data_IF_419657573667
#
_entry.id   IF_419657573667
#
_cell.length_a   1.000
_cell.length_b   1.000
_cell.length_c   1.000
_cell.angle_alpha   90.00
_cell.angle_beta   90.00
_cell.angle_gamma   90.00
#
_symmetry.space_group_name_H-M   'P 1'
#
loop_
_entity.id
_entity.type
_entity.pdbx_description
1 polymer ?
#
# COMPACT_ATOMS: atom_id res chain seq x y z
N UNK A 1 -43.13 15.84 8.06
CA UNK A 1 -42.82 14.51 8.22
C UNK A 1 -42.53 14.29 9.83
N UNK A 2 -42.75 13.05 10.31
CA UNK A 2 -42.73 12.73 11.36
C UNK A 2 -41.15 12.83 12.19
N UNK A 3 -40.67 13.39 13.10
CA UNK A 3 -39.17 13.43 13.80
C UNK A 3 -38.51 11.71 13.72
N UNK A 4 -39.52 10.70 13.77
CA UNK A 4 -39.52 9.22 13.84
C UNK A 4 -38.44 8.82 12.66
N UNK A 5 -39.33 9.80 11.62
CA UNK A 5 -38.83 8.74 10.47
C UNK A 5 -37.12 9.46 10.08
N UNK A 6 -36.90 10.57 10.56
CA UNK A 6 -35.46 11.10 10.12
C UNK A 6 -34.69 10.75 11.26
N UNK A 7 -35.52 10.00 11.97
CA UNK A 7 -34.17 9.30 12.99
C UNK A 7 -34.13 7.80 12.79
N UNK A 8 -35.34 7.24 12.08
CA UNK A 8 -35.00 6.00 11.29
C UNK A 8 -34.15 5.99 10.39
N UNK A 9 -33.90 7.17 9.42
CA UNK A 9 -33.10 7.70 8.41
C UNK A 9 -32.07 7.31 8.76
N UNK A 10 -31.30 8.03 9.90
CA UNK A 10 -29.87 8.27 10.38
C UNK A 10 -29.31 7.10 11.19
N UNK A 11 -30.52 6.30 11.99
CA UNK A 11 -29.74 5.00 12.33
C UNK A 11 -29.45 4.14 11.52
N UNK A 12 -30.44 4.27 9.94
CA UNK A 12 -29.93 3.05 9.06
C UNK A 12 -29.03 3.33 8.01
N UNK A 13 -28.57 4.77 8.10
CA UNK A 13 -27.35 5.06 7.33
C UNK A 13 -26.04 5.22 8.19
N UNK A 14 -26.33 5.60 9.66
CA UNK A 14 -25.21 5.02 10.60
C UNK A 14 -24.51 3.36 10.87
N UNK A 15 -26.03 2.41 10.36
CA UNK A 15 -25.66 0.92 10.80
C UNK A 15 -25.08 0.97 9.22
N UNK A 16 -25.18 1.23 8.13
CA UNK A 16 -24.46 1.01 6.92
C UNK A 16 -23.26 1.60 7.22
N UNK A 17 -22.86 2.61 7.26
CA UNK A 17 -21.29 3.22 7.68
C UNK A 17 -20.74 2.32 8.63
N UNK A 18 -20.87 1.86 9.75
CA UNK A 18 -20.50 0.94 10.37
C UNK A 18 -20.36 -0.30 9.55
N UNK A 19 -20.79 -0.91 8.75
CA UNK A 19 -20.68 -2.20 8.29
C UNK A 19 -19.40 -1.95 7.15
N UNK A 20 -19.42 -1.01 6.72
CA UNK A 20 -19.03 -0.84 5.50
C UNK A 20 -17.22 -0.66 6.22
N UNK A 21 -17.44 0.19 7.43
CA UNK A 21 -15.95 0.23 7.95
C UNK A 21 -15.64 -1.37 8.66
N UNK A 22 -16.60 -1.99 9.58
CA UNK A 22 -16.21 -3.52 9.25
C UNK A 22 -15.33 -4.10 8.59
N UNK A 23 -15.99 -4.12 7.26
CA UNK A 23 -15.65 -4.85 6.10
C UNK A 23 -14.26 -4.07 5.56
N UNK A 24 -14.22 -2.41 5.30
CA UNK A 24 -12.66 -2.07 5.42
C UNK A 24 -11.88 -2.68 6.16
N UNK A 25 -12.20 -2.63 7.46
CA UNK A 25 -11.19 -3.41 8.52
C UNK A 25 -11.05 -4.93 8.10
N UNK A 26 -11.61 -5.43 7.93
CA UNK A 26 -11.63 -6.91 7.49
C UNK A 26 -11.09 -7.07 6.21
N UNK A 27 -11.19 -6.70 5.27
CA UNK A 27 -10.25 -6.38 3.90
C UNK A 27 -8.89 -6.30 3.86
N UNK A 28 -8.58 -4.83 4.82
CA UNK A 28 -7.36 -4.75 5.59
C UNK A 28 -6.79 -5.63 6.08
N UNK A 29 -6.95 -6.07 6.80
CA UNK A 29 -6.81 -7.59 7.75
C UNK A 29 -6.27 -8.93 6.73
N UNK A 30 -7.26 -9.27 5.73
CA UNK A 30 -7.14 -10.39 4.66
C UNK A 30 -6.24 -9.70 4.19
N UNK A 31 -5.33 -8.29 3.63
CA UNK A 31 -4.74 -8.59 2.53
C UNK A 31 -3.58 -9.17 2.79
N UNK A 32 -2.70 -9.06 4.07
CA UNK A 32 -1.62 -9.57 4.89
C UNK A 32 -1.75 -11.18 4.66
N UNK A 33 -3.35 -11.81 4.80
CA UNK A 33 -3.60 -13.41 4.43
C UNK A 33 -3.18 -14.07 3.18
N UNK A 34 -3.40 -13.44 2.25
CA UNK A 34 -2.82 -13.74 0.83
C UNK A 34 -1.42 -13.87 0.42
N UNK A 35 -0.79 -14.77 -0.24
CA UNK A 35 0.07 -14.82 -0.64
C UNK A 35 0.73 -15.42 -1.99
N UNK A 36 0.86 -14.08 -2.99
CA UNK A 36 1.09 -14.33 -4.36
C UNK A 36 2.25 -15.22 -4.67
N UNK A 37 2.13 -16.52 -5.43
CA UNK A 37 3.27 -17.29 -5.22
C UNK A 37 4.08 -16.97 -6.71
N UNK A 38 5.61 -17.34 -6.11
CA UNK A 38 6.76 -17.02 -6.95
C UNK A 38 6.58 -17.25 -8.62
N UNK A 39 5.71 -18.72 -9.11
CA UNK A 39 5.49 -19.27 -9.93
C UNK A 39 4.21 -18.61 -10.73
N UNK A 40 3.55 -17.78 -10.11
CA UNK A 40 2.25 -17.17 -11.39
C UNK A 40 2.81 -15.63 -11.15
N UNK A 41 3.59 -15.19 -11.01
CA UNK A 41 4.46 -14.08 -11.95
C UNK A 41 4.84 -14.81 -12.82
N UNK A 42 5.82 -15.55 -12.80
CA UNK A 42 6.83 -16.26 -14.31
C UNK A 42 6.40 -16.64 -15.42
N UNK A 43 4.49 -17.05 -15.31
CA UNK A 43 4.01 -17.63 -16.23
C UNK A 43 3.64 -16.72 -17.30
N UNK A 44 3.64 -15.47 -17.32
CA UNK A 44 3.13 -14.64 -18.11
C UNK A 44 4.87 -14.11 -18.43
N UNK A 45 5.22 -14.38 -20.14
CA UNK A 45 6.23 -13.55 -20.94
C UNK A 45 7.32 -14.46 -21.31
N UNK A 46 7.76 -14.44 -22.67
CA UNK A 46 8.55 -15.15 -23.67
C UNK A 46 10.08 -14.48 -23.64
N UNK A 47 10.37 -13.61 -23.04
CA UNK A 47 11.55 -12.74 -23.25
C UNK A 47 11.84 -12.18 -21.67
N UNK A 48 13.16 -13.46 -20.90
CA UNK A 48 13.48 -12.99 -20.11
C UNK A 48 14.47 -11.53 -19.77
N UNK A 49 13.92 -10.56 -19.35
CA UNK A 49 14.62 -9.41 -19.35
C UNK A 49 15.36 -8.95 -17.34
N UNK A 50 16.16 -8.23 -17.22
CA UNK A 50 16.74 -7.86 -16.56
C UNK A 50 15.50 -7.63 -14.94
N UNK A 51 14.09 -7.11 -15.42
CA UNK A 51 13.18 -7.36 -14.43
C UNK A 51 12.32 -8.57 -14.03
N UNK A 52 12.88 -9.30 -15.07
CA UNK A 52 12.48 -10.60 -15.23
C UNK A 52 13.15 -11.89 -13.96
N UNK A 53 14.49 -11.67 -13.99
CA UNK A 53 15.61 -12.33 -12.96
C UNK A 53 15.40 -11.97 -11.57
N UNK A 54 14.80 -10.55 -11.66
CA UNK A 54 14.53 -10.38 -10.10
C UNK A 54 13.10 -10.54 -9.98
N UNK A 55 12.45 -10.39 -10.82
CA UNK A 55 11.02 -11.50 -10.20
C UNK A 55 11.25 -12.95 -9.68
N UNK A 56 12.01 -13.63 -10.58
CA UNK A 56 12.29 -15.08 -10.33
C UNK A 56 13.30 -15.36 -9.36
N UNK A 57 13.67 -14.40 -8.81
CA UNK A 57 14.80 -14.54 -7.50
C UNK A 57 14.36 -13.77 -6.02
N UNK A 58 12.92 -13.36 -6.24
CA UNK A 58 12.00 -13.11 -4.95
C UNK A 58 12.20 -12.16 -5.00
N UNK A 59 11.16 -11.35 -3.82
CA UNK A 59 11.54 -10.18 -3.38
C UNK A 59 12.42 -9.84 -2.57
N UNK A 60 12.80 -10.71 -1.28
CA UNK A 60 13.87 -10.81 -0.65
C UNK A 60 15.57 -10.73 -1.35
N UNK A 61 15.38 -11.05 -2.48
CA UNK A 61 16.54 -10.66 -3.43
C UNK A 61 16.91 -8.80 -3.70
N UNK A 62 16.07 -7.83 -3.43
CA UNK A 62 15.67 -6.76 -3.43
C UNK A 62 16.20 -6.12 -2.20
N UNK A 63 16.49 -6.75 -0.70
CA UNK A 63 17.21 -6.37 0.10
C UNK A 63 18.27 -5.14 0.03
N UNK A 64 18.43 -4.34 0.56
CA UNK A 64 19.57 -2.94 0.51
C UNK A 64 19.91 -2.22 -1.13
N UNK A 65 18.63 -2.72 -2.26
CA UNK A 65 18.33 -2.12 -3.32
C UNK A 65 17.14 -1.66 -3.70
N UNK A 66 16.42 -1.93 -3.17
CA UNK A 66 14.87 -1.70 -2.91
C UNK A 66 14.69 -0.26 -3.10
N UNK A 67 14.08 -0.35 -4.97
CA UNK A 67 13.50 1.57 -5.35
C UNK A 67 12.98 2.52 -3.92
N UNK A 68 12.86 3.56 -4.22
CA UNK A 68 12.10 4.74 -3.40
C UNK A 68 10.50 4.71 -3.85
N UNK A 69 9.37 4.36 -3.46
CA UNK A 69 8.15 4.55 -4.14
C UNK A 69 7.76 6.08 -5.16
N UNK A 70 8.56 6.90 -4.71
CA UNK A 70 8.76 8.26 -5.23
C UNK A 70 9.68 8.56 -5.83
N UNK A 71 9.64 9.23 -7.08
CA UNK A 71 11.70 9.31 -8.06
C UNK A 71 11.89 10.60 -7.56
N UNK A 72 12.83 10.75 -7.79
CA UNK A 72 13.48 12.00 -7.38
C UNK A 72 14.02 12.74 -6.55
N UNK A 73 14.61 13.10 -5.62
CA UNK A 73 14.71 14.37 -4.31
C UNK A 73 13.69 14.08 -3.64
N UNK A 74 13.35 12.75 -2.58
CA UNK A 74 12.52 13.09 -1.54
C UNK A 74 13.08 12.90 -0.35
N UNK A 75 12.79 13.83 0.45
CA UNK A 75 12.92 13.86 2.09
C UNK A 75 12.65 12.77 2.24
N UNK A 76 13.02 11.59 3.30
CA UNK A 76 13.53 10.27 3.77
C UNK A 76 13.01 10.16 5.23
N UNK A 77 12.13 9.89 5.90
CA UNK A 77 12.16 10.11 7.21
C UNK A 77 11.98 8.62 7.76
N UNK A 78 12.33 8.09 9.09
CA UNK A 78 12.13 7.12 9.51
C UNK A 78 10.94 7.46 10.78
N UNK A 79 9.35 7.24 10.50
CA UNK A 79 8.51 7.12 11.80
C UNK A 79 8.02 5.91 12.87
N UNK A 80 7.68 6.10 13.74
CA UNK A 80 7.16 5.20 13.95
C UNK A 80 5.55 5.68 13.97
N UNK A 81 4.67 4.57 13.87
CA UNK A 81 3.19 5.35 14.73
C UNK A 81 2.74 4.70 15.78
N UNK A 82 1.98 5.20 16.48
CA UNK A 82 1.44 5.39 17.81
C UNK A 82 0.16 4.21 17.43
N UNK A 83 0.57 3.08 18.27
CA UNK A 83 -1.16 2.29 18.31
C UNK A 83 -1.04 1.31 17.77
N UNK A 84 -0.42 1.23 16.17
CA UNK A 84 -0.61 0.58 14.97
C UNK A 84 0.30 -0.54 14.56
N UNK A 85 1.82 -0.10 15.19
CA UNK A 85 2.73 -0.93 14.14
C UNK A 85 3.81 0.14 14.67
N UNK A 86 4.90 -0.57 13.78
CA UNK A 86 6.24 -0.97 13.49
C UNK A 86 6.71 0.13 12.81
N UNK A 87 8.18 0.56 12.76
CA UNK A 87 8.31 1.52 11.87
C UNK A 87 8.42 1.57 10.41
N UNK A 88 7.70 2.84 10.00
CA UNK A 88 7.53 3.13 8.65
C UNK A 88 8.31 4.15 7.97
N UNK A 89 8.43 4.29 7.19
CA UNK A 89 9.05 5.79 6.26
C UNK A 89 8.54 6.94 6.02
N UNK A 90 8.30 8.51 6.17
CA UNK A 90 7.60 8.97 5.52
C UNK A 90 8.72 9.82 4.35
N UNK A 91 8.15 9.86 3.33
CA UNK A 91 8.72 10.68 2.03
C UNK A 91 7.95 12.11 2.10
N UNK A 92 8.24 12.97 1.88
CA UNK A 92 8.25 14.42 1.51
C UNK A 92 7.86 14.47 0.00
N UNK A 93 7.50 15.17 -0.68
CA UNK A 93 7.18 14.80 -2.30
C UNK A 93 6.40 16.15 -2.53
N UNK A 94 6.40 16.69 -3.64
CA UNK A 94 5.53 17.92 -4.56
C UNK A 94 4.14 17.06 -4.71
N UNK A 95 3.12 18.57 -4.51
CA UNK A 95 1.87 17.67 -4.63
C UNK A 95 1.69 16.87 -5.76
N UNK A 96 0.94 16.10 -5.59
CA UNK A 96 0.38 14.96 -6.89
C UNK A 96 1.38 14.22 -7.26
N UNK A 97 2.62 14.48 -6.82
CA UNK A 97 3.48 13.12 -6.93
C UNK A 97 3.10 12.03 -7.40
N UNK A 98 3.68 11.15 -8.47
CA UNK A 98 3.51 10.08 -8.42
C UNK A 98 3.78 9.24 -7.82
N UNK A 99 3.29 8.16 -7.32
CA UNK A 99 3.77 6.96 -6.61
C UNK A 99 3.59 5.67 -7.48
N UNK A 100 4.82 4.96 -7.13
CA UNK A 100 5.03 3.56 -7.53
C UNK A 100 5.54 2.77 -6.75
N UNK A 101 4.36 1.59 -7.36
CA UNK A 101 4.83 -0.01 -6.94
C UNK A 101 6.77 -0.07 -6.62
N UNK A 102 7.14 -0.53 -5.24
CA UNK A 102 8.39 -0.64 -5.38
C UNK A 102 9.26 -2.00 -5.73
N UNK A 103 8.18 -3.37 -6.56
CA UNK A 103 8.36 -3.89 -6.76
C UNK A 103 7.11 -4.98 -7.62
N UNK A 104 7.14 -5.81 -8.34
CA UNK A 104 6.56 -6.06 -9.15
C UNK A 104 5.81 -7.16 -7.77
N UNK A 105 4.14 -7.20 -8.30
CA UNK A 105 3.28 -7.68 -6.89
C UNK A 105 2.02 -7.49 -8.10
N UNK A 106 0.91 -8.08 -6.77
CA UNK A 106 -0.63 -8.37 -6.68
C UNK A 106 -1.41 -7.11 -5.66
N UNK A 107 -1.76 -6.23 -6.32
CA UNK A 107 -2.47 -5.16 -5.49
C UNK A 107 -3.38 -6.27 -4.58
N UNK A 108 -3.10 -6.12 -3.05
CA UNK A 108 -4.26 -6.58 -2.09
C UNK A 108 -5.11 -6.07 -1.55
N UNK A 109 -5.20 -4.61 -1.76
CA UNK A 109 -5.82 -3.65 -1.03
C UNK A 109 -5.96 -1.92 -1.40
N UNK A 110 -6.96 -1.27 -1.55
CA UNK A 110 -6.68 -0.19 -2.54
C UNK A 110 -7.77 0.39 -2.25
N UNK A 111 -8.33 1.08 -0.93
CA UNK A 111 -9.20 1.58 -0.24
C UNK A 111 -8.84 2.72 0.72
N UNK A 112 -9.59 3.05 1.42
CA UNK A 112 -9.53 4.15 2.67
C UNK A 112 -9.88 3.56 3.96
N UNK A 113 -8.84 3.37 4.67
CA UNK A 113 -8.75 2.65 6.54
C UNK A 113 -8.13 3.51 7.75
N UNK A 114 -8.87 3.73 8.24
CA UNK A 114 -8.67 4.48 9.37
C UNK A 114 -7.24 5.82 9.04
N UNK A 115 -6.67 5.74 10.22
CA UNK A 115 -5.63 7.18 10.07
C UNK A 115 -4.76 6.95 9.02
N UNK A 116 -4.46 5.45 8.32
CA UNK A 116 -3.44 5.54 7.07
C UNK A 116 -4.25 6.41 5.90
N UNK A 117 -5.79 6.83 5.95
CA UNK A 117 -6.06 7.30 4.58
C UNK A 117 -6.29 6.55 3.58
N UNK A 118 -6.58 7.21 2.59
CA UNK A 118 -6.45 5.95 1.15
C UNK A 118 -4.70 5.72 0.83
N UNK A 119 -5.30 4.10 1.23
CA UNK A 119 -4.73 3.20 1.28
C UNK A 119 -4.15 1.74 0.32
N UNK A 120 -3.29 1.92 -0.63
CA UNK A 120 -2.79 1.03 -1.22
C UNK A 120 -1.71 -0.67 -0.58
N UNK A 121 -1.98 -1.79 -0.66
CA UNK A 121 -1.36 -2.54 -0.42
C UNK A 121 -0.96 -3.16 -1.39
N UNK A 122 0.18 -4.13 -1.80
CA UNK A 122 0.97 -4.67 -2.73
C UNK A 122 1.29 -5.82 -2.09
N UNK A 123 1.05 -6.85 -2.53
CA UNK A 123 1.38 -8.11 -1.99
C UNK A 123 2.71 -8.86 -3.66
N UNK A 124 3.98 -8.87 -2.54
CA UNK A 124 5.18 -9.40 -3.45
C UNK A 124 5.48 -10.36 -3.98
N UNK A 125 4.35 -11.39 -3.22
CA UNK A 125 5.07 -12.70 -3.00
C UNK A 125 5.80 -13.06 -1.65
N UNK A 126 6.06 -14.22 -1.32
CA UNK A 126 6.91 -14.82 -0.20
C UNK A 126 6.61 -13.83 1.52
N UNK A 127 5.30 -13.89 1.57
CA UNK A 127 4.65 -13.35 2.43
C UNK A 127 5.40 -11.87 2.58
N UNK A 128 5.37 -10.72 1.44
CA UNK A 128 6.33 -9.78 1.57
C UNK A 128 4.86 -8.68 0.93
N UNK A 129 5.01 -7.37 1.86
CA UNK A 129 3.65 -6.51 1.32
C UNK A 129 4.68 -5.25 1.24
N UNK A 130 4.26 -4.30 0.79
CA UNK A 130 4.20 -3.30 0.34
C UNK A 130 2.81 -2.16 0.56
N UNK A 131 2.76 -1.06 1.90
CA UNK A 131 1.76 -0.29 2.27
C UNK A 131 2.02 1.01 1.89
N UNK A 132 1.43 1.79 1.20
CA UNK A 132 1.30 3.49 0.43
C UNK A 132 0.06 3.96 1.06
N UNK A 133 0.37 4.59 2.10
CA UNK A 133 -0.58 5.71 2.68
C UNK A 133 -0.68 6.77 2.51
N UNK A 134 -1.86 7.47 2.94
CA UNK A 134 -1.83 9.12 2.60
C UNK A 134 -2.02 9.43 1.24
N UNK A 135 -2.52 8.71 0.32
CA UNK A 135 -2.19 8.90 -1.13
C UNK A 135 -3.91 9.84 -1.34
N UNK A 136 -3.30 10.51 -2.18
CA UNK A 136 -4.67 11.45 -3.08
C UNK A 136 -5.45 11.01 -3.93
N UNK A 137 -5.12 9.97 -4.83
CA UNK A 137 -6.06 9.08 -5.68
C UNK A 137 -5.02 7.83 -5.56
N UNK A 138 -5.86 6.77 -6.14
CA UNK A 138 -5.08 5.59 -5.84
C UNK A 138 -5.64 5.46 -7.72
N UNK A 139 -5.04 4.78 -8.64
CA UNK A 139 -5.09 4.34 -9.73
C UNK A 139 -4.88 2.79 -10.04
N UNK A 140 -5.20 2.05 -8.95
CA UNK A 140 -5.33 0.64 -8.94
C UNK A 140 -6.26 0.28 -8.23
N UNK A 141 -6.30 -1.32 -8.34
CA UNK A 141 -7.58 -2.02 -8.23
C UNK A 141 -7.39 -2.81 -7.05
N UNK A 142 -7.94 -3.44 -6.14
CA UNK A 142 -7.60 -4.96 -5.46
C UNK A 142 -7.43 -5.86 -6.67
N UNK A 143 -6.61 -6.88 -6.66
CA UNK A 143 -6.75 -8.18 -8.17
C UNK A 143 -5.95 -7.35 -8.89
N UNK A 144 -5.64 -6.25 -9.57
CA UNK A 144 -4.51 -5.55 -10.35
C UNK A 144 -3.08 -5.94 -10.10
N UNK A 145 -2.39 -6.74 -11.25
CA UNK A 145 -1.12 -6.92 -10.94
C UNK A 145 -0.71 -6.19 -11.71
N UNK A 146 1.05 -6.16 -11.20
CA UNK A 146 1.41 -5.11 -11.28
C UNK A 146 3.22 -5.27 -11.73
N UNK A 147 3.42 -4.69 -12.68
CA UNK A 147 5.14 -4.82 -12.81
C UNK A 147 5.87 -3.64 -11.81
N UNK A 148 7.34 -3.45 -11.58
CA UNK A 148 8.11 -2.88 -10.76
C UNK A 148 7.94 -1.55 -11.17
N UNK A 149 7.48 -1.31 -10.13
CA UNK A 149 7.89 0.89 -11.16
C UNK A 149 6.66 1.36 -11.26
N UNK A 150 5.35 -0.01 -11.57
CA UNK A 150 4.08 0.75 -12.03
C UNK A 150 3.27 1.51 -11.05
N UNK A 151 2.66 2.68 -11.58
CA UNK A 151 1.97 3.63 -10.68
C UNK A 151 0.84 3.52 -9.59
N UNK A 152 1.07 3.48 -8.59
CA UNK A 152 -0.07 3.14 -7.43
C UNK A 152 -1.26 4.16 -7.45
N UNK A 153 -0.91 5.39 -7.16
CA UNK A 153 -1.35 6.96 -7.33
C UNK A 153 -0.77 7.65 -6.88
N UNK A 154 -1.02 8.84 -6.65
CA UNK A 154 -0.62 10.22 -6.23
C UNK A 154 -0.61 10.22 -4.73
N UNK A 155 0.30 11.03 -3.97
CA UNK A 155 0.43 12.15 -2.91
C UNK A 155 -0.65 12.83 -2.85
N UNK A 156 -1.13 13.18 -1.67
CA UNK A 156 -2.13 13.69 -1.05
C UNK A 156 -1.57 15.04 -0.71
N UNK A 157 -1.83 16.05 -0.82
CA UNK A 157 -1.49 17.56 -0.04
C UNK A 157 -2.17 17.59 1.16
N UNK A 158 -1.53 18.04 1.89
CA UNK A 158 -1.58 18.63 3.30
C UNK A 158 -0.85 19.86 4.02
N UNK A 159 -1.42 20.14 5.01
CA UNK A 159 -0.79 21.38 5.85
C UNK A 159 0.54 21.69 5.92
N UNK A 160 1.33 20.20 6.00
CA UNK A 160 2.97 20.40 6.09
C UNK A 160 3.19 20.01 4.95
N UNK A 161 2.73 19.45 3.32
CA UNK A 161 3.12 19.50 2.37
C UNK A 161 2.40 18.21 2.17
N UNK A 162 2.88 17.66 0.90
CA UNK A 162 2.97 16.18 0.56
C UNK A 162 4.04 15.45 0.82
N UNK A 163 3.18 14.32 1.33
CA UNK A 163 3.73 13.02 2.27
C UNK A 163 3.17 11.89 2.41
N UNK A 164 3.87 10.98 1.61
CA UNK A 164 3.52 9.41 1.10
C UNK A 164 4.16 8.90 3.04
N UNK A 165 3.52 8.23 3.13
CA UNK A 165 3.70 7.07 4.66
C UNK A 165 3.62 5.40 4.18
N UNK A 166 4.95 5.24 4.13
CA UNK A 166 5.20 3.66 3.33
C UNK A 166 5.59 2.87 4.40
N UNK A 167 4.99 1.16 4.51
CA UNK A 167 5.52 0.77 4.98
C UNK A 167 6.22 -1.05 4.50
N UNK A 168 6.77 -1.49 4.89
CA UNK A 168 6.99 -3.01 4.33
C UNK A 168 6.18 -3.78 5.57
N UNK A 169 5.75 -4.54 5.25
CA UNK A 169 5.49 -5.75 5.72
C UNK A 169 5.57 -7.71 5.65
N UNK A 170 6.14 -8.32 6.62
CA UNK A 170 6.11 -9.69 6.65
C UNK A 170 4.90 -10.87 7.37
N UNK A 171 4.00 -11.46 6.29
CA UNK A 171 2.83 -11.51 6.88
C UNK A 171 1.80 -10.15 7.40
N UNK A 172 1.34 -10.51 8.72
CA UNK A 172 0.71 -9.05 9.02
C UNK A 172 1.59 -8.15 10.21
N UNK A 173 2.65 -8.48 10.00
CA UNK A 173 3.97 -7.82 11.00
C UNK A 173 5.03 -6.76 10.14
N UNK A 174 5.00 -5.70 10.86
CA UNK A 174 5.45 -4.29 10.55
C UNK A 174 6.82 -4.61 10.43
N UNK A 175 7.70 -4.83 9.54
CA UNK A 175 9.14 -4.72 9.38
C UNK A 175 9.74 -3.54 8.88
N UNK A 176 11.20 -2.96 9.49
CA UNK A 176 11.87 -1.80 9.35
C UNK A 176 12.61 -1.65 7.77
N UNK A 177 11.83 -0.92 6.68
CA UNK A 177 12.23 -0.14 5.76
C UNK A 177 13.41 -0.02 5.35
N UNK A 178 14.00 0.47 6.00
CA UNK A 178 15.59 1.07 6.34
C UNK A 178 16.38 0.40 5.79
N UNK A 179 16.80 -1.29 5.97
CA UNK A 179 17.54 -2.21 5.41
C UNK A 179 16.98 -2.25 4.38
N UNK A 180 16.42 -2.35 3.87
CA UNK A 180 15.55 -2.70 2.25
C UNK A 180 16.01 -1.56 1.37
N UNK A 181 16.23 -0.51 1.58
CA UNK A 181 16.55 0.77 0.62
C UNK A 181 18.43 1.20 1.21
N UNK A 182 18.86 0.10 1.82
CA UNK A 182 20.61 0.77 1.51
C UNK A 182 20.38 1.61 2.66
N UNK A 183 19.73 1.96 3.88
CA UNK A 183 19.90 2.96 4.94
C UNK A 183 20.30 2.59 5.98
#
# INVERSE_FOLDING_TARGET
RAPLEVHREAMNRARVALAQEEERRAAFGRAFETSVRPDYLAIYGADVGPAELDRRAGFRSLMGRLPFPIAGRAEVRKVSRRGAGGPGVELTALDGAPVRSVAAGRVAFADTYADYGLTVIVDHGERHYSVYAHLGAADVKAGDQLPGGARVGTVASGPDGAKLYFELRRGAEVIDPGPWFGM
#
